data_IF_380111526361
#
_entry.id   IF_380111526361
#
_cell.length_a   1.000
_cell.length_b   1.000
_cell.length_c   1.000
_cell.angle_alpha   90.00
_cell.angle_beta   90.00
_cell.angle_gamma   90.00
#
_symmetry.space_group_name_H-M   'P 1'
#
loop_
_entity.id
_entity.type
_entity.pdbx_description
1 polymer ?
#
# COMPACT_ATOMS: atom_id res chain seq x y z
N UNK A 1 12.11 -12.33 9.25
CA UNK A 1 11.51 -11.38 8.86
C UNK A 1 11.11 -11.10 7.32
N UNK A 2 10.39 -10.73 7.26
CA UNK A 2 10.17 -10.92 5.59
C UNK A 2 9.79 -8.98 5.17
N UNK A 3 10.87 -8.44 4.84
CA UNK A 3 10.65 -7.54 3.93
C UNK A 3 8.92 -6.68 3.56
N UNK A 4 8.92 -8.23 3.11
CA UNK A 4 7.13 -8.09 2.27
C UNK A 4 6.33 -7.90 3.35
N UNK A 5 6.25 -8.85 4.24
CA UNK A 5 5.12 -8.62 5.06
C UNK A 5 5.04 -7.08 5.84
N UNK A 6 6.31 -7.13 5.84
CA UNK A 6 6.31 -5.22 6.38
C UNK A 6 5.74 -4.41 5.34
N UNK A 7 6.08 -4.27 4.34
CA UNK A 7 6.00 -3.44 3.29
C UNK A 7 4.15 -3.61 2.73
N UNK A 8 3.81 -4.71 2.83
CA UNK A 8 2.43 -5.02 3.19
C UNK A 8 1.57 -4.33 3.99
N UNK A 9 2.17 -4.40 5.38
CA UNK A 9 1.14 -3.45 6.38
C UNK A 9 1.72 -2.00 6.39
N UNK A 10 2.42 -1.53 6.60
CA UNK A 10 2.69 -0.85 6.10
C UNK A 10 1.52 0.30 5.21
N UNK A 11 1.37 -0.51 3.85
CA UNK A 11 0.70 0.09 2.54
C UNK A 11 -0.63 -0.08 3.43
N UNK A 12 -1.28 -1.43 4.23
CA UNK A 12 -2.82 -1.28 4.54
C UNK A 12 -2.93 -0.14 5.28
N UNK A 13 -1.85 0.63 6.64
CA UNK A 13 -2.00 1.02 7.62
C UNK A 13 -2.19 2.56 6.36
N UNK A 14 -1.55 2.73 5.58
CA UNK A 14 -1.52 3.96 4.69
C UNK A 14 -2.86 4.20 4.09
N UNK A 15 -3.50 2.91 3.48
CA UNK A 15 -5.14 3.07 3.01
C UNK A 15 -6.33 2.89 4.20
N UNK A 16 -5.97 2.58 4.88
CA UNK A 16 -6.69 3.00 6.20
C UNK A 16 -6.47 4.47 6.69
N UNK A 17 -5.82 5.69 6.70
CA UNK A 17 -5.34 6.71 6.91
C UNK A 17 -6.69 7.55 5.84
N UNK A 18 -6.61 7.07 4.92
CA UNK A 18 -7.82 7.61 3.89
C UNK A 18 -6.63 8.72 3.60
N UNK A 19 -5.77 9.04 3.43
CA UNK A 19 -4.71 10.05 2.74
C UNK A 19 -4.35 9.70 1.36
N UNK A 20 -4.83 8.50 1.17
CA UNK A 20 -4.22 7.61 -0.13
C UNK A 20 -5.78 7.57 -1.21
N UNK A 21 -5.69 7.76 -2.38
CA UNK A 21 -6.58 7.52 -3.28
C UNK A 21 -6.23 5.93 -3.92
N UNK A 22 -5.78 5.54 -3.87
CA UNK A 22 -5.10 4.54 -4.32
C UNK A 22 -3.87 3.80 -4.66
N UNK A 23 -3.85 2.15 -4.44
CA UNK A 23 -2.59 1.30 -4.19
C UNK A 23 -1.58 1.90 -5.19
N UNK A 24 -1.37 2.97 -6.28
CA UNK A 24 -0.54 3.53 -6.71
C UNK A 24 0.23 4.70 -6.44
N UNK A 25 -1.02 5.66 -5.59
CA UNK A 25 -0.56 6.79 -4.88
C UNK A 25 0.69 6.23 -3.45
N UNK A 26 -0.50 4.69 -2.65
CA UNK A 26 1.02 4.03 -1.55
C UNK A 26 1.91 3.63 -2.38
N UNK A 27 1.76 2.89 -3.43
CA UNK A 27 3.16 2.50 -3.91
C UNK A 27 4.63 3.68 -4.15
N UNK A 28 4.10 4.40 -4.65
CA UNK A 28 4.62 5.45 -5.09
C UNK A 28 5.57 6.62 -3.82
N UNK A 29 4.62 6.24 -2.71
CA UNK A 29 4.85 6.68 -1.59
C UNK A 29 6.18 6.21 -0.71
N UNK A 30 5.16 4.88 -0.65
CA UNK A 30 6.94 3.54 -0.33
C UNK A 30 8.03 3.50 -1.36
N UNK A 31 7.84 3.80 -2.53
CA UNK A 31 9.07 3.88 -3.34
C UNK A 31 9.35 4.90 -2.90
N UNK A 32 9.27 5.85 -2.79
CA UNK A 32 9.71 7.50 -2.23
C UNK A 32 10.90 7.58 -1.03
N UNK A 33 10.37 6.22 -0.08
CA UNK A 33 10.92 6.49 1.25
C UNK A 33 12.32 5.32 1.07
N UNK A 34 12.42 4.81 -0.08
CA UNK A 34 13.40 3.99 -0.53
C UNK A 34 13.21 2.14 -0.13
N UNK A 35 11.93 1.96 0.28
CA UNK A 35 11.63 1.03 0.07
C UNK A 35 12.25 -0.05 -0.96
N UNK A 36 12.62 -1.23 -0.53
CA UNK A 36 13.09 -2.06 -1.67
C UNK A 36 11.95 -3.13 -1.79
N UNK A 37 11.77 -3.71 -3.02
CA UNK A 37 11.23 -4.55 -4.17
C UNK A 37 9.14 -3.85 -3.36
N UNK A 38 9.25 -3.16 -3.53
CA UNK A 38 7.71 -2.57 -3.47
C UNK A 38 6.73 -3.23 -4.30
N UNK A 39 7.14 -2.92 -5.32
CA UNK A 39 6.21 -3.68 -6.44
C UNK A 39 6.19 -5.18 -6.24
N UNK A 40 6.83 -5.94 -5.68
CA UNK A 40 6.72 -7.37 -5.52
C UNK A 40 5.82 -7.74 -4.30
N UNK A 41 6.39 -6.94 -3.61
CA UNK A 41 5.13 -6.68 -2.20
C UNK A 41 3.69 -6.70 -2.87
N UNK A 42 3.43 -5.71 -3.47
CA UNK A 42 1.84 -4.95 -3.80
C UNK A 42 1.81 -6.07 -5.32
N UNK A 43 1.56 -6.95 -4.97
CA UNK A 43 0.63 -8.08 -5.97
C UNK A 43 -0.69 -7.47 -6.01
N UNK A 44 -1.19 -8.27 -7.54
CA UNK A 44 -2.49 -7.98 -7.57
C UNK A 44 -3.62 -7.90 -6.40
N UNK A 45 -3.50 -9.11 -5.41
CA UNK A 45 -4.97 -9.26 -4.19
C UNK A 45 -4.32 -7.98 -3.69
N UNK A 46 -3.21 -7.93 -3.08
CA UNK A 46 -3.05 -6.77 -2.05
C UNK A 46 -3.18 -5.51 -2.73
N UNK A 47 -3.44 -5.36 -4.16
CA UNK A 47 -3.46 -3.72 -4.71
C UNK A 47 -4.89 -3.70 -4.91
N UNK A 48 -5.77 -4.72 -5.05
CA UNK A 48 -7.58 -4.42 -5.03
C UNK A 48 -7.78 -4.53 -3.25
N UNK A 49 -6.97 -5.37 -2.67
CA UNK A 49 -7.55 -4.86 -0.90
C UNK A 49 -6.78 -3.34 -0.53
N UNK A 50 -5.85 -2.93 -1.25
CA UNK A 50 -5.51 -1.45 -0.80
C UNK A 50 -6.56 -0.62 -1.33
N UNK A 51 -6.81 -0.69 -2.61
CA UNK A 51 -8.00 0.27 -3.63
C UNK A 51 -9.87 0.15 -2.47
N UNK A 52 -10.05 -0.59 -2.50
CA UNK A 52 -11.02 -1.41 -1.29
C UNK A 52 -10.96 -0.35 0.01
N UNK A 53 -9.40 -0.70 0.54
CA UNK A 53 -9.82 0.42 1.80
C UNK A 53 -9.26 1.92 1.60
N UNK A 54 -8.90 2.30 0.53
CA UNK A 54 -8.89 3.42 0.33
C UNK A 54 -10.37 4.11 0.02
N UNK A 55 -11.00 3.65 -0.91
CA UNK A 55 -12.11 4.03 -1.12
C UNK A 55 -13.49 3.76 0.42
N UNK A 56 -13.03 2.92 0.70
CA UNK A 56 -14.07 2.90 1.94
C UNK A 56 -13.49 4.26 2.97
N UNK A 57 -12.70 4.71 3.03
CA UNK A 57 -12.18 5.83 3.91
C UNK A 57 -12.09 6.88 3.35
N UNK A 58 -12.72 7.10 1.80
CA UNK A 58 -12.75 8.52 1.46
C UNK A 58 -13.78 8.46 1.49
N UNK A 59 -14.48 9.97 1.76
CA UNK A 59 -16.05 10.29 0.99
C UNK A 59 -15.66 11.67 0.26
#
# INVERSE_FOLDING_TARGET
MEARSTIVQLAREMAESGLYRSWRSIEGRLRADGLPRVRDALDDDVRRDLDHRCRTRQR
#
